data_IF_539492320814
#
_entry.id   IF_539492320814
#
_cell.length_a   1.000
_cell.length_b   1.000
_cell.length_c   1.000
_cell.angle_alpha   90.00
_cell.angle_beta   90.00
_cell.angle_gamma   90.00
#
_symmetry.space_group_name_H-M   'P 1'
#
loop_
_entity.id
_entity.type
_entity.pdbx_description
1 polymer ?
#
# COMPACT_ATOMS: atom_id res chain seq x y z
N UNK A 1 6.22 -4.14 7.26
CA UNK A 1 6.34 -4.38 5.43
C UNK A 1 7.10 -2.95 5.09
N UNK A 2 8.15 -2.65 4.36
CA UNK A 2 8.36 -1.68 3.55
C UNK A 2 7.39 -1.79 2.12
N UNK A 3 7.74 -0.32 1.66
CA UNK A 3 6.40 -0.46 0.54
C UNK A 3 6.32 -1.12 -0.80
N UNK A 4 7.77 -1.79 -1.13
CA UNK A 4 8.19 -2.74 -2.07
C UNK A 4 7.72 -4.00 -1.51
N UNK A 5 8.27 -4.54 -0.65
CA UNK A 5 7.65 -5.65 0.02
C UNK A 5 6.24 -6.07 -0.46
N UNK A 6 5.29 -4.89 0.37
CA UNK A 6 4.11 -4.88 0.10
C UNK A 6 3.54 -4.68 -1.04
N UNK A 7 3.99 -3.66 -2.27
CA UNK A 7 3.62 -3.88 -3.76
C UNK A 7 3.95 -5.26 -4.18
N UNK A 8 5.27 -6.01 -3.72
CA UNK A 8 5.40 -7.54 -4.89
C UNK A 8 4.55 -8.05 -4.08
N UNK A 9 4.20 -7.98 -3.04
CA UNK A 9 3.60 -9.44 -2.59
C UNK A 9 1.81 -8.69 -2.88
N UNK A 10 0.99 -7.41 -2.61
CA UNK A 10 -0.18 -7.35 -2.97
C UNK A 10 0.05 -6.27 -4.36
N UNK A 11 -0.04 -6.37 -5.63
CA UNK A 11 -0.01 -5.70 -6.37
C UNK A 11 -0.98 -4.56 -6.40
N UNK A 12 -1.93 -4.93 -5.75
CA UNK A 12 -3.25 -3.70 -5.54
C UNK A 12 -3.16 -2.97 -4.90
N UNK A 13 -2.43 -2.48 -4.16
CA UNK A 13 -1.89 -1.88 -3.16
C UNK A 13 -1.31 -0.75 -4.03
N UNK A 14 -0.22 -0.94 -5.00
CA UNK A 14 0.18 0.11 -6.05
C UNK A 14 -0.85 0.84 -6.56
N UNK A 15 -1.93 0.30 -6.73
CA UNK A 15 -3.21 1.49 -7.21
C UNK A 15 -3.86 1.80 -6.32
N UNK A 16 -3.84 1.47 -5.06
CA UNK A 16 -4.44 2.33 -3.81
C UNK A 16 -3.31 3.43 -3.76
N UNK A 17 -2.21 3.15 -3.77
CA UNK A 17 -1.04 4.19 -3.75
C UNK A 17 -1.01 4.98 -4.23
N UNK A 18 -0.93 5.02 -5.52
CA UNK A 18 -1.47 5.68 -6.64
C UNK A 18 -2.68 7.03 -6.89
N UNK A 19 -3.68 6.26 -6.18
CA UNK A 19 -4.91 7.24 -6.19
C UNK A 19 -4.52 8.49 -4.86
N UNK A 20 -3.74 8.22 -3.91
CA UNK A 20 -3.52 9.15 -3.26
C UNK A 20 -2.26 9.92 -3.71
N UNK A 21 -1.69 9.69 -4.69
CA UNK A 21 -1.01 10.85 -5.69
C UNK A 21 0.27 9.65 -5.15
N UNK A 22 0.65 9.10 -4.97
CA UNK A 22 1.91 8.43 -4.48
C UNK A 22 2.16 7.24 -5.77
N UNK A 23 3.89 7.26 -6.17
CA UNK A 23 4.02 6.95 -7.09
C UNK A 23 5.07 5.50 -6.32
N UNK A 24 5.38 4.74 -6.56
CA UNK A 24 6.07 3.67 -6.17
C UNK A 24 7.55 3.61 -7.17
N UNK A 25 6.93 3.40 -8.43
CA UNK A 25 8.21 3.38 -9.36
C UNK A 25 9.21 4.64 -9.15
N UNK A 26 10.33 4.04 -9.01
CA UNK A 26 11.93 4.40 -8.56
C UNK A 26 12.33 5.54 -7.60
N UNK A 27 11.60 4.98 -6.45
CA UNK A 27 11.62 6.13 -5.10
C UNK A 27 12.81 5.05 -4.41
N UNK A 28 14.13 5.10 -4.22
CA UNK A 28 15.00 4.49 -3.65
C UNK A 28 14.78 4.34 -2.40
N UNK A 29 13.77 5.07 -1.67
CA UNK A 29 13.74 5.53 -0.30
C UNK A 29 12.40 4.34 0.10
N UNK A 30 11.56 3.83 -1.06
CA UNK A 30 10.74 2.21 -0.84
C UNK A 30 10.57 1.57 -0.22
N UNK A 31 12.37 1.17 -0.56
CA UNK A 31 13.27 -0.28 0.15
C UNK A 31 13.31 -0.16 2.05
N UNK A 32 13.92 1.30 2.20
CA UNK A 32 14.17 1.69 3.41
C UNK A 32 13.17 1.89 4.33
N UNK A 33 11.56 2.70 3.89
CA UNK A 33 10.54 3.42 5.25
C UNK A 33 9.66 1.61 4.97
N UNK A 34 8.72 2.16 6.07
CA UNK A 34 7.58 1.28 6.44
C UNK A 34 7.18 2.24 5.16
N UNK A 35 5.47 1.50 5.00
CA UNK A 35 4.81 1.67 4.24
C UNK A 35 4.19 2.96 4.64
N UNK A 36 3.68 3.21 5.98
CA UNK A 36 2.84 3.65 7.21
C UNK A 36 4.01 5.29 7.10
N UNK A 37 5.22 5.10 7.17
CA UNK A 37 6.28 5.90 7.06
C UNK A 37 6.40 7.10 6.14
N UNK A 38 6.56 6.18 4.53
CA UNK A 38 6.35 6.28 3.42
C UNK A 38 4.84 7.92 2.96
N UNK A 39 4.04 6.89 3.40
CA UNK A 39 2.83 7.94 3.50
C UNK A 39 2.74 9.28 4.18
N UNK A 40 3.50 9.26 5.50
CA UNK A 40 3.54 10.29 6.36
C UNK A 40 4.32 11.27 5.94
N UNK A 41 5.58 11.15 4.89
CA UNK A 41 6.89 11.72 4.62
C UNK A 41 5.97 12.70 3.17
N UNK A 42 5.07 12.28 2.97
CA UNK A 42 3.87 12.81 1.70
C UNK A 42 3.20 13.93 2.41
N UNK A 43 2.81 13.97 3.81
CA UNK A 43 1.63 14.43 4.49
C UNK A 43 0.31 14.23 4.19
N UNK A 44 0.39 12.72 4.53
CA UNK A 44 -0.87 12.32 4.22
C UNK A 44 -1.47 11.53 5.28
N UNK A 45 -2.49 11.35 6.25
CA UNK A 45 -2.77 10.60 6.93
C UNK A 45 -2.39 8.69 6.41
N UNK A 46 -1.23 8.63 7.27
CA UNK A 46 -1.30 6.82 7.23
C UNK A 46 -2.21 5.90 7.41
N UNK A 47 -3.03 6.10 8.59
CA UNK A 47 -4.59 5.90 9.39
C UNK A 47 -4.93 5.06 8.09
N UNK A 48 -6.13 5.72 7.81
CA UNK A 48 -6.70 5.82 6.21
C UNK A 48 -6.33 5.20 5.50
N UNK A 49 -4.97 5.20 5.06
CA UNK A 49 -4.91 4.54 3.76
C UNK A 49 -4.47 3.25 3.94
N UNK A 50 -3.96 3.01 5.26
CA UNK A 50 -3.60 1.87 5.82
C UNK A 50 -4.92 0.95 6.10
N UNK A 51 -6.33 1.28 6.38
CA UNK A 51 -7.33 0.89 6.47
C UNK A 51 -8.03 0.60 5.34
N UNK A 52 -7.95 1.58 4.52
CA UNK A 52 -7.94 1.16 2.84
C UNK A 52 -7.66 0.25 2.42
N UNK A 53 -6.14 -0.25 2.46
CA UNK A 53 -5.65 -1.42 1.98
C UNK A 53 -5.90 -2.64 2.65
N UNK A 54 -6.12 -2.55 4.03
CA UNK A 54 -6.63 -3.76 4.82
C UNK A 54 -7.74 -4.31 4.20
N UNK A 55 -8.76 -3.10 4.08
CA UNK A 55 -10.07 -3.58 3.98
C UNK A 55 -10.43 -4.48 2.66
N UNK A 56 -9.06 -4.09 1.92
CA UNK A 56 -9.11 -4.19 0.32
C UNK A 56 -8.72 -5.86 -0.01
N UNK A 57 -7.80 -6.20 0.66
CA UNK A 57 -6.81 -6.97 0.72
C UNK A 57 -8.15 -8.30 1.65
N UNK A 58 -8.66 -7.84 2.31
CA UNK A 58 -9.92 -8.93 3.24
C UNK A 58 -10.65 -8.66 2.02
N UNK A 59 -11.05 -8.42 1.46
CA UNK A 59 -12.30 -8.59 0.24
C UNK A 59 -12.01 -9.30 -0.68
N UNK A 60 -10.22 -8.95 -1.18
CA UNK A 60 -9.90 -9.99 -2.08
C UNK A 60 -9.67 -11.44 -2.11
N UNK A 61 -9.38 -11.67 0.00
CA UNK A 61 -9.28 -13.10 0.49
C UNK A 61 -10.74 -13.40 0.53
N UNK A 62 -11.63 -12.53 0.57
CA UNK A 62 -13.29 -13.56 0.84
C UNK A 62 -13.66 -13.78 -0.84
N UNK A 63 -13.24 -13.30 -1.69
CA UNK A 63 -13.33 -13.97 -3.03
C UNK A 63 -12.62 -14.73 -3.28
N UNK A 64 -10.92 -14.97 -2.84
CA UNK A 64 -10.69 -15.85 -3.49
C UNK A 64 -10.74 -17.12 -3.31
N UNK A 65 -11.69 -17.19 -1.34
CA UNK A 65 -12.58 -18.40 -0.81
C UNK A 65 -13.19 -18.94 -1.02
N UNK A 66 -13.92 -17.83 -2.06
CA UNK A 66 -15.05 -18.59 -2.98
C UNK A 66 -15.04 -18.97 -3.72
N UNK A 67 -14.00 -19.81 -4.34
CA UNK A 67 -13.92 -20.09 -5.62
C UNK A 67 -13.10 -20.86 -5.67
#
# INVERSE_FOLDING_TARGET
MNIDEVVEKYPIVAHILMRYGLGCSGCVISTAETIGEGIELHGLDADIILEEINMILEMEEEENKGN
#
